data_IF_782466836451
#
_entry.id   IF_782466836451
#
_cell.length_a   1.000
_cell.length_b   1.000
_cell.length_c   1.000
_cell.angle_alpha   90.00
_cell.angle_beta   90.00
_cell.angle_gamma   90.00
#
_symmetry.space_group_name_H-M   'P 1'
#
loop_
_entity.id
_entity.type
_entity.pdbx_description
1 polymer ?
#
# COMPACT_ATOMS: atom_id res chain seq x y z
N UNK A 1 27.27 7.97 18.17
CA UNK A 1 27.37 8.44 19.77
C UNK A 1 27.43 6.79 19.79
N UNK A 2 28.39 6.32 20.46
CA UNK A 2 28.86 4.27 20.49
C UNK A 2 27.55 3.53 20.21
N UNK A 3 26.57 3.95 21.27
CA UNK A 3 25.33 3.37 20.20
C UNK A 3 24.50 3.15 19.00
N UNK A 4 25.22 4.42 18.40
CA UNK A 4 24.43 4.51 17.09
C UNK A 4 25.76 3.73 15.94
N UNK A 5 26.86 3.82 16.71
CA UNK A 5 28.21 3.27 15.50
C UNK A 5 28.21 1.61 15.67
N UNK A 6 27.83 1.14 16.76
CA UNK A 6 28.13 -0.10 17.40
C UNK A 6 26.64 -0.70 16.88
N UNK A 7 25.97 -0.68 18.06
CA UNK A 7 24.36 -1.50 18.06
C UNK A 7 23.45 -1.58 17.16
N UNK A 8 23.26 -0.04 16.80
CA UNK A 8 22.33 0.14 15.35
C UNK A 8 23.11 -0.35 14.43
N UNK A 9 24.29 -0.18 14.02
CA UNK A 9 24.84 -0.94 13.19
C UNK A 9 24.65 -2.53 13.04
N UNK A 10 24.88 -3.08 14.27
CA UNK A 10 24.83 -4.84 14.11
C UNK A 10 23.42 -4.86 13.99
N UNK A 11 22.34 -4.09 14.21
CA UNK A 11 20.99 -4.04 14.33
C UNK A 11 20.69 -4.23 12.61
N UNK A 12 21.35 -2.76 12.01
CA UNK A 12 20.70 -2.61 10.69
C UNK A 12 21.29 -3.47 9.84
N UNK A 13 22.26 -4.15 10.29
CA UNK A 13 23.06 -4.95 9.30
C UNK A 13 21.70 -6.35 9.27
N UNK A 14 21.57 -7.02 10.33
CA UNK A 14 20.64 -7.98 10.64
C UNK A 14 19.10 -7.59 9.95
N UNK A 15 18.76 -6.08 9.78
CA UNK A 15 17.50 -5.94 9.77
C UNK A 15 17.60 -5.96 7.89
N UNK A 16 18.62 -5.56 7.13
CA UNK A 16 18.67 -5.53 5.96
C UNK A 16 18.98 -7.22 5.26
N UNK A 17 19.72 -7.92 5.84
CA UNK A 17 19.99 -9.57 5.54
C UNK A 17 18.19 -10.01 5.81
N UNK A 18 18.00 -9.95 6.46
CA UNK A 18 16.48 -10.87 6.66
C UNK A 18 15.39 -10.15 5.36
N UNK A 19 15.45 -8.65 5.60
CA UNK A 19 14.72 -8.21 4.37
C UNK A 19 15.02 -8.13 3.07
N UNK A 20 16.44 -8.31 2.76
CA UNK A 20 17.20 -9.02 2.08
C UNK A 20 17.08 -7.58 0.66
N UNK A 21 17.74 -6.20 1.76
CA UNK A 21 17.58 -5.19 1.59
C UNK A 21 19.30 -4.32 1.19
N UNK A 22 19.57 -4.22 -0.21
CA UNK A 22 20.82 -3.73 -0.20
C UNK A 22 21.52 -2.60 0.17
N UNK A 23 22.82 -2.41 1.26
CA UNK A 23 23.28 -1.40 1.82
C UNK A 23 22.99 -0.40 1.37
N UNK A 24 22.82 0.42 0.13
CA UNK A 24 21.97 1.68 -0.07
C UNK A 24 20.81 2.27 0.46
N UNK A 25 19.75 0.83 0.62
CA UNK A 25 17.98 1.03 0.96
C UNK A 25 18.24 1.79 2.68
N UNK A 26 17.10 2.75 2.38
CA UNK A 26 16.88 3.17 3.27
C UNK A 26 16.17 2.21 4.85
N UNK A 27 16.06 2.25 5.73
CA UNK A 27 15.52 1.50 6.52
C UNK A 27 14.48 2.45 7.11
N UNK A 28 14.15 4.35 7.22
CA UNK A 28 13.45 4.70 7.74
C UNK A 28 12.22 4.14 7.74
N UNK A 29 11.52 3.17 6.68
CA UNK A 29 10.49 2.78 6.53
C UNK A 29 10.17 1.77 7.39
N UNK A 30 10.82 0.83 7.93
CA UNK A 30 10.75 -0.31 9.09
C UNK A 30 10.78 0.44 10.27
N UNK A 31 10.93 1.54 10.69
CA UNK A 31 11.06 2.21 12.09
C UNK A 31 9.61 2.78 11.77
N UNK A 32 9.12 3.06 10.91
CA UNK A 32 7.41 3.37 10.99
C UNK A 32 6.41 2.15 11.69
N UNK A 33 5.72 2.84 12.05
CA UNK A 33 4.22 1.75 12.61
C UNK A 33 3.86 0.99 11.74
N UNK A 34 3.02 -0.02 11.69
CA UNK A 34 2.30 -0.98 10.88
C UNK A 34 1.06 -0.07 9.78
N UNK A 35 0.61 0.86 10.54
CA UNK A 35 -0.61 1.38 9.71
C UNK A 35 0.36 2.83 8.83
N UNK A 36 1.30 3.00 8.74
CA UNK A 36 2.36 3.36 7.75
C UNK A 36 3.26 3.12 7.44
N UNK A 37 2.82 1.60 6.77
CA UNK A 37 3.44 -0.04 6.18
C UNK A 37 5.21 0.38 6.41
N UNK A 38 5.74 0.47 7.80
CA UNK A 38 6.24 0.27 8.07
C UNK A 38 6.58 -1.39 9.36
N UNK A 39 7.47 -1.79 10.29
CA UNK A 39 7.48 -3.00 10.64
C UNK A 39 7.65 -3.16 12.22
N UNK A 40 7.60 -1.15 12.47
CA UNK A 40 7.72 -1.29 14.28
C UNK A 40 8.53 -1.09 14.61
N UNK A 41 9.96 -1.46 13.67
CA UNK A 41 11.55 -2.01 14.47
C UNK A 41 11.75 -0.83 15.34
N UNK A 42 12.11 -1.05 16.65
CA UNK A 42 13.00 -0.14 17.11
C UNK A 42 14.53 -0.22 17.71
N UNK A 43 15.21 0.85 17.52
CA UNK A 43 16.42 0.57 17.20
C UNK A 43 17.05 0.70 18.52
N UNK A 44 18.00 0.40 19.05
CA UNK A 44 19.00 0.34 20.22
C UNK A 44 19.34 1.43 20.92
N UNK A 45 19.44 2.80 20.25
CA UNK A 45 19.38 4.32 20.09
C UNK A 45 18.22 4.69 20.67
N UNK A 46 16.78 4.50 19.76
CA UNK A 46 15.47 4.82 19.97
C UNK A 46 15.33 4.50 21.61
N UNK A 47 15.37 3.20 21.92
CA UNK A 47 15.06 2.10 23.35
C UNK A 47 16.11 2.99 24.49
N UNK A 48 17.11 3.36 24.24
CA UNK A 48 17.91 4.22 24.90
C UNK A 48 17.80 5.89 25.28
N UNK A 49 17.46 6.32 23.99
CA UNK A 49 16.80 7.39 24.64
C UNK A 49 15.45 7.41 25.53
N UNK A 50 14.62 6.36 25.48
CA UNK A 50 13.90 6.21 26.05
C UNK A 50 14.24 5.75 27.57
N UNK A 51 14.78 5.03 28.06
CA UNK A 51 15.62 4.67 29.09
C UNK A 51 16.04 5.90 30.29
N UNK A 52 16.52 6.76 29.12
CA UNK A 52 17.20 8.09 29.98
C UNK A 52 15.74 9.54 29.83
N UNK A 53 14.93 9.20 28.74
CA UNK A 53 14.06 9.94 29.24
C UNK A 53 12.96 9.59 30.63
N UNK A 54 13.30 8.50 30.63
CA UNK A 54 12.15 7.87 32.31
C UNK A 54 13.52 7.95 33.50
N UNK A 55 14.71 7.64 32.95
CA UNK A 55 15.57 7.76 34.42
C UNK A 55 15.27 9.62 34.79
N UNK A 56 15.70 10.58 33.56
CA UNK A 56 15.73 12.04 33.75
C UNK A 56 14.24 12.15 34.14
N UNK A 57 13.03 11.85 34.10
CA UNK A 57 11.48 11.99 34.75
C UNK A 57 11.90 11.44 36.74
N UNK A 58 12.32 10.24 36.32
CA UNK A 58 12.04 10.39 38.00
C UNK A 58 13.71 10.99 38.79
N UNK A 59 14.35 11.59 37.96
CA UNK A 59 15.20 12.23 38.69
C UNK A 59 14.66 13.93 38.95
N UNK A 60 13.66 14.46 38.33
CA UNK A 60 13.28 15.55 38.24
C UNK A 60 11.94 15.50 39.02
N UNK A 61 10.92 14.45 38.89
CA UNK A 61 9.97 14.27 40.23
C UNK A 61 10.68 13.87 41.13
N UNK A 62 11.47 13.39 41.66
CA UNK A 62 11.20 12.84 42.89
C UNK A 62 11.46 13.21 43.98
N UNK A 63 10.22 12.93 44.95
CA UNK A 63 9.74 13.38 46.35
C UNK A 63 11.57 13.59 47.20
N UNK A 64 12.49 12.61 47.16
CA UNK A 64 13.43 12.85 47.96
C UNK A 64 14.37 14.56 47.40
N UNK A 65 14.80 15.22 47.94
CA UNK A 65 15.31 16.21 47.62
C UNK A 65 17.10 16.02 47.03
N UNK A 66 17.43 15.67 47.66
CA UNK A 66 18.77 15.42 47.04
C UNK A 66 18.89 14.43 45.86
N UNK A 67 17.95 13.81 45.28
CA UNK A 67 17.41 12.97 43.74
C UNK A 67 17.52 14.18 43.20
N UNK A 68 16.20 15.20 43.31
CA UNK A 68 15.53 16.16 42.56
C UNK A 68 17.10 17.04 42.63
N UNK A 69 17.56 17.70 43.63
CA UNK A 69 19.08 18.18 43.59
C UNK A 69 19.84 17.89 42.21
N UNK A 70 20.19 16.26 41.96
CA UNK A 70 21.26 15.90 40.94
C UNK A 70 20.53 15.94 39.72
N UNK A 71 19.13 16.17 39.60
CA UNK A 71 18.47 16.75 37.98
C UNK A 71 18.56 18.25 37.81
N UNK A 72 18.66 18.92 38.89
CA UNK A 72 18.78 20.28 38.54
C UNK A 72 20.34 20.85 38.65
N UNK A 73 21.27 20.29 39.14
CA UNK A 73 23.34 20.64 38.87
C UNK A 73 22.91 19.65 37.37
N UNK A 74 22.67 19.14 36.72
CA UNK A 74 22.98 18.24 35.90
C UNK A 74 21.87 18.35 34.58
N UNK A 75 20.56 19.31 34.96
CA UNK A 75 19.86 20.09 33.96
C UNK A 75 20.50 21.07 33.00
N UNK A 76 21.48 21.81 33.26
CA UNK A 76 21.86 22.78 32.69
C UNK A 76 23.27 22.33 31.76
N UNK A 77 23.74 20.96 31.73
CA UNK A 77 24.52 20.87 31.02
C UNK A 77 24.04 20.20 29.57
N UNK A 78 24.85 20.54 28.70
CA UNK A 78 24.78 20.68 27.43
C UNK A 78 24.20 19.30 26.94
N UNK A 79 25.16 18.17 26.99
CA UNK A 79 25.13 17.06 27.26
C UNK A 79 23.80 16.36 27.80
N UNK A 80 23.13 16.73 28.23
CA UNK A 80 21.52 16.66 28.37
C UNK A 80 20.56 16.90 27.22
N UNK A 81 20.24 15.92 26.46
CA UNK A 81 19.39 16.06 25.39
C UNK A 81 18.07 15.24 26.26
N UNK A 82 17.90 14.96 27.06
CA UNK A 82 16.19 13.71 27.00
C UNK A 82 15.26 14.41 27.86
N UNK A 83 15.25 15.65 28.71
CA UNK A 83 14.66 16.20 28.94
C UNK A 83 13.60 17.19 27.96
N UNK A 84 13.59 16.82 26.71
CA UNK A 84 12.76 17.95 25.84
C UNK A 84 11.66 16.87 25.56
N UNK A 85 12.23 15.51 25.70
CA UNK A 85 11.09 14.63 25.86
C UNK A 85 10.33 14.27 27.42
N UNK A 86 9.08 14.45 27.08
CA UNK A 86 7.58 14.51 27.86
C UNK A 86 7.76 12.94 28.93
N UNK A 87 7.85 11.96 27.54
CA UNK A 87 8.01 10.74 28.00
C UNK A 87 8.43 9.95 26.64
N UNK A 88 8.53 8.22 27.49
CA UNK A 88 8.56 7.47 26.06
C UNK A 88 7.67 7.29 24.98
N UNK A 89 6.36 8.06 25.16
CA UNK A 89 5.69 7.97 23.65
C UNK A 89 5.56 8.88 22.78
N UNK A 90 6.22 9.49 24.24
CA UNK A 90 6.86 11.16 22.94
C UNK A 90 8.13 11.11 22.26
N UNK A 91 9.47 10.20 22.88
CA UNK A 91 10.51 9.97 21.99
C UNK A 91 10.04 9.30 20.57
N UNK A 92 8.98 7.93 20.66
CA UNK A 92 8.84 7.73 19.68
C UNK A 92 8.25 7.95 18.42
N UNK A 93 7.13 9.26 18.88
CA UNK A 93 6.42 10.27 18.42
C UNK A 93 7.81 10.95 17.54
N UNK A 94 8.80 11.53 17.82
CA UNK A 94 9.23 12.44 17.60
C UNK A 94 10.08 11.73 16.26
N UNK A 95 10.98 10.56 16.83
CA UNK A 95 11.74 9.56 15.66
C UNK A 95 11.18 8.91 14.89
N UNK A 96 9.60 8.68 14.87
CA UNK A 96 8.60 8.48 13.48
C UNK A 96 8.63 9.11 12.62
N UNK A 97 8.51 10.69 13.06
CA UNK A 97 8.06 11.84 12.78
C UNK A 97 9.16 12.13 11.67
N UNK A 98 10.37 12.29 11.97
CA UNK A 98 11.75 12.36 11.93
C UNK A 98 11.43 11.37 10.75
N UNK A 99 11.76 10.07 10.73
CA UNK A 99 11.66 9.20 9.31
C UNK A 99 10.65 9.35 8.27
N UNK A 100 9.54 9.72 9.02
CA UNK A 100 9.09 9.97 7.92
C UNK A 100 8.87 11.27 7.07
N UNK A 101 9.32 12.36 7.82
CA UNK A 101 9.81 13.32 7.20
C UNK A 101 10.35 13.29 5.77
N UNK A 102 11.99 12.08 6.62
CA UNK A 102 12.84 11.87 5.81
C UNK A 102 12.58 10.83 4.27
N UNK A 103 11.17 9.68 4.61
CA UNK A 103 11.19 9.31 3.57
C UNK A 103 10.62 10.29 2.76
N UNK A 104 9.17 10.77 3.16
CA UNK A 104 8.66 11.97 2.08
C UNK A 104 9.15 13.39 1.14
N UNK A 105 10.16 13.79 2.27
CA UNK A 105 10.88 15.15 1.55
C UNK A 105 12.56 15.08 1.60
N UNK A 106 12.93 14.13 1.83
CA UNK A 106 14.51 13.57 1.39
C UNK A 106 14.77 12.92 0.70
N UNK A 107 13.96 11.59 0.38
CA UNK A 107 14.12 10.39 -0.14
C UNK A 107 13.74 10.76 -1.27
N UNK A 108 14.14 11.46 -2.68
CA UNK A 108 13.18 11.05 -4.20
C UNK A 108 13.15 9.32 -4.54
N UNK A 109 14.16 8.72 -4.43
CA UNK A 109 13.81 7.17 -4.85
C UNK A 109 12.93 6.36 -4.07
N UNK A 110 13.46 6.17 -2.71
CA UNK A 110 13.10 5.38 -1.93
C UNK A 110 11.75 5.61 -1.17
N UNK A 111 11.84 7.12 -1.46
CA UNK A 111 10.50 7.91 -0.65
C UNK A 111 9.28 7.73 -1.60
N UNK A 112 9.23 7.11 -2.73
CA UNK A 112 8.35 8.12 -3.78
C UNK A 112 7.15 7.32 -3.56
N UNK A 113 7.04 5.97 -2.72
CA UNK A 113 6.10 5.28 -2.34
C UNK A 113 5.15 6.04 -1.63
N UNK A 114 5.72 6.81 -0.57
CA UNK A 114 5.31 7.25 0.59
C UNK A 114 4.47 8.83 0.34
N UNK A 115 5.38 9.55 -0.63
CA UNK A 115 4.62 10.65 -0.87
C UNK A 115 3.54 10.27 -2.16
N UNK A 116 3.46 9.31 -2.73
CA UNK A 116 2.21 9.01 -3.42
C UNK A 116 1.14 8.17 -2.84
N UNK A 117 1.70 7.68 -1.45
CA UNK A 117 0.28 6.32 -0.84
C UNK A 117 -0.20 7.58 0.36
N UNK A 118 0.58 8.16 1.14
CA UNK A 118 -0.25 9.14 2.21
C UNK A 118 -0.91 9.95 2.12
N UNK A 119 -0.72 10.43 1.26
CA UNK A 119 -1.69 12.21 0.65
C UNK A 119 -3.29 11.30 0.23
N UNK A 120 -2.92 9.69 -0.37
CA UNK A 120 -4.30 9.11 -0.95
C UNK A 120 -4.75 7.92 -0.09
N UNK A 121 -4.51 7.28 1.08
CA UNK A 121 -4.61 6.25 2.10
C UNK A 121 -5.23 6.93 3.01
N UNK A 122 -5.91 5.84 3.72
CA UNK A 122 -6.22 6.22 5.20
C UNK A 122 -5.34 5.19 6.20
N UNK A 123 -5.46 5.65 7.15
CA UNK A 123 -5.22 5.03 8.58
C UNK A 123 -5.88 3.60 8.97
N UNK A 124 -7.43 3.47 8.37
CA UNK A 124 -7.79 1.98 8.61
C UNK A 124 -7.39 1.12 7.59
N UNK A 125 -7.28 1.61 6.41
CA UNK A 125 -6.80 0.74 4.80
C UNK A 125 -5.78 0.16 5.34
N UNK A 126 -4.99 1.37 5.58
CA UNK A 126 -3.00 0.77 5.98
C UNK A 126 -3.05 0.05 6.89
N UNK A 127 -3.92 -0.27 7.96
CA UNK A 127 -3.95 -1.33 9.02
C UNK A 127 -4.23 -2.11 8.72
N UNK A 128 -5.16 -2.49 7.72
CA UNK A 128 -5.82 -3.73 7.33
C UNK A 128 -4.86 -4.25 6.08
N UNK A 129 -3.68 -3.51 5.31
CA UNK A 129 -3.06 -3.58 4.27
C UNK A 129 -2.14 -4.43 4.95
N UNK A 130 -1.40 -3.56 6.28
CA UNK A 130 -0.54 -4.38 7.27
C UNK A 130 -0.88 -5.64 7.61
N UNK A 131 -1.97 -6.11 7.90
CA UNK A 131 -2.37 -7.32 8.69
C UNK A 131 -2.51 -8.41 7.78
N UNK A 132 -2.19 -7.89 6.19
CA UNK A 132 -2.64 -8.87 5.07
C UNK A 132 -0.65 -9.36 4.83
N UNK A 133 0.00 -8.09 4.86
CA UNK A 133 1.84 -8.02 4.78
C UNK A 133 2.16 -9.02 5.78
N UNK A 134 1.89 -8.89 6.84
CA UNK A 134 2.47 -9.90 7.97
C UNK A 134 2.31 -11.03 8.09
N UNK A 135 1.43 -11.53 7.02
CA UNK A 135 0.92 -13.03 6.60
C UNK A 135 0.87 -13.87 5.51
N UNK A 136 1.92 -12.63 4.63
CA UNK A 136 2.77 -13.33 3.51
C UNK A 136 3.73 -14.37 3.89
N UNK A 137 3.88 -15.30 2.51
CA UNK A 137 5.09 -16.14 2.45
C UNK A 137 6.16 -15.09 2.54
N UNK A 138 7.87 -15.22 2.89
CA UNK A 138 8.28 -14.86 2.87
C UNK A 138 8.92 -13.91 2.14
N UNK A 139 9.03 -15.33 0.60
CA UNK A 139 9.54 -14.02 -0.36
C UNK A 139 8.92 -12.71 -1.12
N UNK A 140 7.26 -13.22 -0.73
CA UNK A 140 6.28 -12.17 -1.37
C UNK A 140 6.06 -10.76 -0.46
N UNK A 141 6.82 -11.19 1.59
CA UNK A 141 6.66 -9.83 2.05
C UNK A 141 7.97 -9.32 1.96
N UNK A 142 9.15 -10.30 1.44
CA UNK A 142 10.31 -9.16 1.53
C UNK A 142 10.26 -8.52 0.07
N UNK A 143 9.66 -9.61 -1.25
CA UNK A 143 9.23 -8.09 -2.63
C UNK A 143 8.65 -7.37 -1.80
N UNK A 144 7.71 -7.17 -1.24
CA UNK A 144 6.45 -6.17 -1.01
C UNK A 144 7.42 -4.73 -0.04
N UNK A 145 8.67 -5.39 0.95
CA UNK A 145 9.36 -3.76 1.89
C UNK A 145 10.39 -3.44 0.61
N UNK A 146 10.34 -4.55 -0.63
CA UNK A 146 11.87 -4.00 -1.58
C UNK A 146 10.96 -3.02 -2.47
N UNK A 147 9.95 -3.31 -3.19
CA UNK A 147 9.07 -2.27 -3.56
C UNK A 147 8.75 -0.97 -3.42
N UNK A 148 8.55 -1.09 -2.30
CA UNK A 148 8.00 0.48 -1.04
C UNK A 148 9.72 1.05 -0.80
N UNK A 149 10.49 0.63 -0.89
CA UNK A 149 11.76 0.97 -0.93
C UNK A 149 12.34 1.58 -2.23
N UNK A 150 11.74 1.08 -3.25
CA UNK A 150 12.12 0.86 -4.79
C UNK A 150 13.36 0.51 -4.83
N UNK A 151 13.46 -0.61 -4.05
CA UNK A 151 15.11 -1.66 -4.44
C UNK A 151 14.85 -3.15 -5.10
N UNK A 152 14.23 -3.21 -6.02
CA UNK A 152 13.63 -4.38 -6.56
C UNK A 152 14.31 -4.10 -7.96
N UNK A 153 15.61 -5.29 -8.43
CA UNK A 153 16.39 -5.48 -9.36
C UNK A 153 15.50 -5.09 -10.59
N UNK A 154 15.06 -3.89 -10.84
CA UNK A 154 14.69 -2.94 -12.02
C UNK A 154 16.05 -2.67 -12.93
N UNK A 155 16.07 -2.72 -14.75
CA UNK A 155 17.34 -2.31 -15.26
C UNK A 155 17.59 -1.42 -14.56
N UNK A 156 16.68 0.11 -14.27
CA UNK A 156 17.53 0.88 -13.91
C UNK A 156 17.88 1.10 -12.53
N UNK A 157 17.36 0.20 -11.56
CA UNK A 157 18.27 -0.17 -10.36
C UNK A 157 19.53 -0.52 -10.83
N UNK A 158 19.79 -1.95 -11.91
CA UNK A 158 20.75 -2.87 -12.07
C UNK A 158 21.59 -1.44 -12.23
N UNK A 159 21.07 -0.85 -13.43
CA UNK A 159 22.27 0.44 -13.94
C UNK A 159 22.68 1.12 -12.80
N UNK A 160 22.01 1.58 -12.14
CA UNK A 160 22.19 2.43 -10.76
C UNK A 160 23.63 1.73 -9.44
N UNK A 161 23.43 1.01 -9.75
CA UNK A 161 24.46 -0.19 -9.03
C UNK A 161 25.44 -1.07 -9.78
N UNK A 162 26.05 -0.41 -11.05
CA UNK A 162 26.93 -0.66 -11.70
C UNK A 162 26.98 -2.40 -12.39
N UNK A 163 25.53 -2.70 -12.33
CA UNK A 163 25.47 -4.52 -12.20
C UNK A 163 24.46 -4.62 -14.11
N UNK A 164 24.31 -3.52 -14.74
CA UNK A 164 23.84 -3.59 -16.38
C UNK A 164 23.95 -1.90 -16.96
N UNK A 165 24.68 -2.89 -17.88
CA UNK A 165 24.98 -1.49 -19.18
C UNK A 165 24.44 -0.67 -19.57
N UNK A 166 23.05 -1.25 -19.49
CA UNK A 166 21.46 0.13 -19.79
C UNK A 166 20.97 -0.28 -18.85
N UNK A 167 19.83 1.05 -18.74
CA UNK A 167 19.05 0.86 -17.72
C UNK A 167 17.04 0.92 -18.78
N UNK A 168 17.39 0.14 -20.04
CA UNK A 168 15.90 0.26 -20.89
C UNK A 168 15.22 -1.09 -20.55
N UNK A 169 14.35 -1.53 -21.04
CA UNK A 169 13.26 -2.35 -20.86
C UNK A 169 13.91 -3.04 -22.29
N UNK A 170 13.95 -4.84 -22.35
CA UNK A 170 14.27 -5.58 -23.37
C UNK A 170 13.26 -5.57 -24.33
N UNK A 171 11.95 -5.20 -24.17
CA UNK A 171 10.75 -5.52 -24.96
C UNK A 171 10.52 -4.30 -25.73
N UNK A 172 10.40 -2.92 -24.69
CA UNK A 172 10.08 -1.70 -25.26
C UNK A 172 10.81 -0.90 -25.87
N UNK A 173 12.16 -0.89 -24.78
CA UNK A 173 13.26 -0.03 -24.91
C UNK A 173 13.11 1.36 -23.90
N UNK A 174 12.00 1.28 -23.37
CA UNK A 174 11.65 2.24 -22.49
C UNK A 174 12.46 2.22 -21.31
N UNK A 175 12.97 3.26 -20.61
CA UNK A 175 13.50 3.39 -19.41
C UNK A 175 12.95 2.18 -18.02
N UNK A 176 13.81 1.27 -17.48
CA UNK A 176 12.59 0.22 -16.69
C UNK A 176 13.01 0.34 -15.34
N UNK A 177 11.54 1.49 -15.40
CA UNK A 177 11.65 2.20 -13.55
C UNK A 177 10.67 0.72 -12.69
N UNK A 178 10.35 1.04 -11.65
CA UNK A 178 9.37 0.07 -10.96
C UNK A 178 7.82 0.22 -11.34
N UNK A 179 7.79 1.08 -11.81
CA UNK A 179 6.43 1.90 -12.63
C UNK A 179 6.18 1.16 -14.18
N UNK A 180 7.47 1.07 -14.74
CA UNK A 180 7.66 0.83 -15.82
C UNK A 180 6.77 -1.10 -16.01
N UNK A 181 7.76 -1.66 -15.09
CA UNK A 181 7.84 -2.93 -14.71
C UNK A 181 6.18 -3.48 -14.56
N UNK A 182 5.93 -2.29 -13.30
CA UNK A 182 4.52 -3.24 -12.53
C UNK A 182 3.49 -2.45 -13.44
N UNK A 183 3.35 -1.50 -13.94
CA UNK A 183 2.32 -0.97 -14.72
C UNK A 183 2.10 -0.31 -15.94
N UNK A 184 3.59 0.04 -16.75
CA UNK A 184 3.72 0.92 -17.37
C UNK A 184 4.50 0.61 -18.65
N UNK A 185 5.06 -0.72 -18.92
CA UNK A 185 5.11 -1.14 -20.24
C UNK A 185 4.19 -1.47 -21.12
N UNK A 186 3.85 -0.87 -22.59
CA UNK A 186 3.53 -1.19 -23.33
C UNK A 186 3.43 -2.27 -23.56
N UNK A 187 4.47 -3.05 -23.49
CA UNK A 187 4.85 -4.61 -24.59
C UNK A 187 3.64 -5.11 -23.03
N UNK A 188 3.92 -5.42 -22.31
CA UNK A 188 3.58 -5.86 -20.89
C UNK A 188 1.77 -5.74 -20.66
N UNK A 189 1.52 -4.70 -21.00
CA UNK A 189 -0.14 -4.22 -21.50
C UNK A 189 -0.57 -5.13 -22.66
N UNK A 190 0.05 -4.99 -23.69
CA UNK A 190 -0.13 -5.43 -25.26
C UNK A 190 -0.49 -7.37 -25.32
N UNK A 191 0.83 -8.19 -23.85
CA UNK A 191 0.57 -9.33 -23.77
C UNK A 191 -0.44 -9.60 -22.52
N UNK A 192 -1.50 -8.53 -22.30
CA UNK A 192 -2.23 -8.78 -21.22
C UNK A 192 -1.89 -9.18 -19.55
N UNK A 193 -0.70 -8.92 -19.13
CA UNK A 193 0.09 -9.06 -17.74
C UNK A 193 -0.81 -8.08 -17.26
N UNK A 194 -0.98 -6.80 -17.33
CA UNK A 194 -1.89 -5.97 -16.29
C UNK A 194 -2.96 -6.51 -16.27
N UNK A 195 -3.96 -6.60 -17.68
CA UNK A 195 -5.30 -7.25 -17.67
C UNK A 195 -5.23 -8.09 -16.71
N UNK A 196 -4.36 -9.50 -16.58
CA UNK A 196 -4.61 -10.85 -15.74
C UNK A 196 -4.10 -10.14 -14.30
N UNK A 197 -3.55 -9.08 -13.68
CA UNK A 197 -3.83 -9.01 -12.82
C UNK A 197 -5.05 -8.30 -12.42
N UNK A 198 -5.49 -7.34 -13.24
CA UNK A 198 -7.00 -6.49 -13.34
C UNK A 198 -8.07 -7.67 -12.96
N UNK A 199 -8.23 -8.45 -14.06
CA UNK A 199 -9.30 -9.79 -14.23
C UNK A 199 -9.16 -10.56 -12.52
N UNK A 200 -8.01 -11.05 -12.04
CA UNK A 200 -8.04 -11.63 -10.80
C UNK A 200 -8.76 -11.19 -10.02
N UNK A 201 -8.63 -9.70 -9.62
CA UNK A 201 -9.48 -9.17 -8.50
C UNK A 201 -10.71 -9.02 -8.99
N UNK A 202 -11.23 -8.62 -10.29
CA UNK A 202 -12.04 -8.61 -10.67
C UNK A 202 -13.28 -9.79 -10.57
N UNK A 203 -12.57 -11.07 -11.15
CA UNK A 203 -13.28 -12.19 -10.99
C UNK A 203 -13.15 -12.98 -9.42
N UNK A 204 -12.48 -12.64 -8.33
CA UNK A 204 -12.97 -12.51 -7.09
C UNK A 204 -13.89 -11.84 -6.54
N UNK A 205 -14.00 -11.04 -6.77
CA UNK A 205 -14.86 -10.12 -6.43
C UNK A 205 -16.36 -10.41 -6.93
N UNK A 206 -16.64 -10.60 -8.38
CA UNK A 206 -17.45 -11.27 -9.17
C UNK A 206 -18.14 -12.14 -8.50
N UNK A 207 -17.30 -13.39 -7.97
CA UNK A 207 -17.80 -14.64 -7.51
C UNK A 207 -18.17 -14.35 -5.82
N UNK A 208 -17.47 -13.27 -5.55
CA UNK A 208 -17.96 -13.68 -3.84
C UNK A 208 -19.29 -12.52 -4.26
N UNK A 209 -19.53 -11.27 -4.89
CA UNK A 209 -20.73 -10.98 -4.68
C UNK A 209 -22.21 -11.62 -5.30
N UNK A 210 -21.51 -12.87 -5.90
CA UNK A 210 -23.00 -13.67 -6.29
C UNK A 210 -23.36 -14.41 -5.32
N UNK A 211 -22.41 -14.67 -3.91
CA UNK A 211 -23.48 -15.09 -3.28
C UNK A 211 -24.23 -14.07 -2.44
N UNK A 212 -24.18 -12.84 -2.79
CA UNK A 212 -25.08 -12.27 -2.58
C UNK A 212 -26.40 -12.57 -2.59
N UNK A 213 -27.36 -12.55 -1.53
CA UNK A 213 -28.81 -12.84 -1.87
C UNK A 213 -29.53 -11.53 -2.53
N UNK A 214 -30.38 -11.88 -3.38
CA UNK A 214 -31.20 -10.86 -4.21
C UNK A 214 -30.69 -9.74 -4.68
N UNK A 215 -30.36 -9.97 -5.57
CA UNK A 215 -29.51 -9.14 -6.11
C UNK A 215 -28.83 -10.31 -7.87
N UNK A 216 -28.46 -9.31 -8.48
CA UNK A 216 -28.12 -10.06 -10.06
C UNK A 216 -26.24 -8.97 -10.39
N UNK A 217 -25.57 -9.89 -10.65
CA UNK A 217 -23.91 -9.51 -11.22
C UNK A 217 -24.06 -9.72 -12.39
N UNK A 218 -23.41 -8.57 -13.03
CA UNK A 218 -22.65 -8.76 -14.42
C UNK A 218 -21.26 -8.23 -14.27
N UNK A 219 -20.38 -8.62 -15.05
CA UNK A 219 -18.98 -8.51 -14.91
C UNK A 219 -18.66 -8.54 -16.11
N UNK A 220 -17.04 -7.77 -16.56
CA UNK A 220 -16.46 -7.46 -17.90
C UNK A 220 -15.55 -8.69 -17.50
N UNK A 221 -16.48 -10.11 -17.55
CA UNK A 221 -14.87 -11.30 -17.25
C UNK A 221 -15.62 -12.05 -17.72
N UNK A 222 -14.94 -13.18 -18.36
CA UNK A 222 -15.77 -14.80 -18.69
C UNK A 222 -16.56 -15.41 -17.14
N UNK A 223 -17.45 -15.85 -17.67
CA UNK A 223 -18.23 -16.94 -16.61
C UNK A 223 -19.34 -15.82 -16.23
N UNK A 224 -19.65 -14.37 -16.55
CA UNK A 224 -20.50 -13.51 -15.89
C UNK A 224 -21.43 -12.90 -17.62
N UNK A 225 -22.63 -12.61 -16.98
CA UNK A 225 -23.32 -11.76 -17.93
C UNK A 225 -22.43 -10.44 -18.19
N UNK A 226 -22.54 -9.84 -19.37
CA UNK A 226 -21.99 -8.56 -19.91
C UNK A 226 -22.21 -7.57 -19.57
N UNK A 227 -21.87 -6.74 -18.42
CA UNK A 227 -22.29 -5.16 -18.33
C UNK A 227 -22.96 -4.66 -19.11
N UNK A 228 -22.55 -4.46 -20.75
CA UNK A 228 -23.02 -3.81 -21.69
C UNK A 228 -24.83 -4.62 -21.95
N UNK A 229 -25.12 -5.30 -21.61
CA UNK A 229 -26.78 -5.93 -21.52
C UNK A 229 -27.25 -4.67 -20.73
N UNK A 230 -26.88 -3.87 -19.73
CA UNK A 230 -27.41 -3.03 -18.98
C UNK A 230 -26.96 -1.30 -19.52
N UNK A 231 -25.74 -1.33 -19.66
CA UNK A 231 -25.08 -0.17 -20.24
C UNK A 231 -24.98 0.28 -21.27
N UNK A 232 -24.97 -0.53 -22.67
CA UNK A 232 -25.02 -0.75 -23.85
C UNK A 232 -23.24 -1.21 -24.55
N UNK A 233 -22.67 -1.02 -25.78
CA UNK A 233 -21.74 -1.45 -25.64
C UNK A 233 -20.95 0.18 -26.13
N UNK A 234 -20.96 1.15 -25.81
CA UNK A 234 -20.36 2.45 -25.09
C UNK A 234 -19.47 2.41 -24.21
N UNK A 235 -19.94 1.99 -23.19
CA UNK A 235 -19.46 2.14 -22.19
C UNK A 235 -19.98 1.27 -21.04
N UNK A 236 -18.40 -0.26 -21.10
CA UNK A 236 -18.66 -1.07 -19.97
C UNK A 236 -17.68 -1.10 -18.63
N UNK A 237 -18.18 -0.31 -17.84
CA UNK A 237 -17.85 -0.76 -16.53
C UNK A 237 -17.30 -2.26 -16.03
N UNK A 238 -16.71 -2.31 -14.99
CA UNK A 238 -15.80 -3.24 -14.56
C UNK A 238 -16.90 -4.68 -14.24
N UNK A 239 -18.02 -4.31 -12.99
CA UNK A 239 -18.97 -5.16 -12.70
C UNK A 239 -20.45 -3.86 -12.30
N UNK A 240 -21.45 -4.74 -12.60
CA UNK A 240 -22.64 -3.76 -12.18
C UNK A 240 -23.39 -4.78 -11.35
N UNK A 241 -24.12 -4.52 -10.11
CA UNK A 241 -24.78 -5.23 -9.69
C UNK A 241 -26.35 -4.67 -9.55
N UNK A 242 -27.37 -4.87 -9.29
CA UNK A 242 -28.47 -4.59 -9.25
C UNK A 242 -29.10 -5.81 -7.81
N UNK A 243 -29.71 -4.78 -7.02
CA UNK A 243 -30.62 -5.48 -5.90
C UNK A 243 -32.45 -5.53 -6.38
N UNK A 244 -32.61 -6.59 -5.24
CA UNK A 244 -34.19 -6.46 -5.92
C UNK A 244 -34.81 -5.56 -5.57
N UNK A 245 -34.39 -4.18 -4.54
CA UNK A 245 -34.63 -2.97 -5.06
C UNK A 245 -34.35 -1.54 -5.78
N UNK A 246 -34.38 -2.42 -6.77
CA UNK A 246 -34.34 -1.66 -7.94
C UNK A 246 -33.05 -0.20 -7.99
N UNK A 247 -31.98 -0.66 -6.79
CA UNK A 247 -30.28 0.20 -6.52
C UNK A 247 -29.60 -0.74 -7.69
N UNK A 248 -29.09 0.06 -8.68
CA UNK A 248 -27.70 -0.14 -9.67
C UNK A 248 -26.45 0.04 -8.87
N UNK A 249 -25.61 -0.60 -8.75
CA UNK A 249 -24.62 0.11 -8.30
C UNK A 249 -23.51 -0.57 -9.52
N UNK A 250 -22.49 0.59 -10.22
CA UNK A 250 -21.73 0.80 -11.48
C UNK A 250 -20.46 0.97 -10.58
N UNK A 251 -20.05 -0.34 -10.76
CA UNK A 251 -18.38 -0.71 -9.91
C UNK A 251 -17.07 -0.25 -10.88
N UNK A 252 -16.31 0.65 -10.65
CA UNK A 252 -14.95 0.17 -11.65
C UNK A 252 -13.98 0.09 -10.92
N UNK A 253 -12.90 -0.83 -11.42
CA UNK A 253 -11.73 -1.29 -10.97
C UNK A 253 -11.06 -0.86 -11.66
N UNK A 254 -9.93 -0.54 -10.38
CA UNK A 254 -8.30 -0.13 -11.00
C UNK A 254 -7.48 -0.24 -10.03
N UNK A 255 -6.61 -0.90 -11.00
CA UNK A 255 -5.18 -1.41 -10.10
C UNK A 255 -3.90 -1.09 -10.78
N UNK A 256 -3.28 0.26 -10.69
CA UNK A 256 -2.62 0.55 -11.03
C UNK A 256 -1.16 1.32 -10.14
N UNK A 257 -0.46 2.35 -10.58
CA UNK A 257 0.71 2.53 -9.83
C UNK A 257 0.11 4.10 -8.83
N UNK A 258 1.05 3.81 -7.49
CA UNK A 258 0.35 4.75 -6.39
C UNK A 258 0.20 6.45 -7.02
N UNK A 259 1.13 6.55 -7.99
CA UNK A 259 0.71 8.33 -8.22
C UNK A 259 0.11 8.47 -9.35
N UNK A 260 -0.37 7.68 -9.60
CA UNK A 260 -1.59 7.85 -10.68
C UNK A 260 -3.46 7.62 -9.91
N UNK A 261 -3.46 7.19 -8.85
CA UNK A 261 -4.58 6.85 -8.38
C UNK A 261 -5.84 7.25 -8.49
N UNK A 262 -5.41 8.83 -7.89
CA UNK A 262 -6.18 10.04 -7.81
C UNK A 262 -6.86 10.49 -8.89
N UNK A 263 -5.34 10.75 -9.91
CA UNK A 263 -5.84 11.18 -11.51
C UNK A 263 -6.76 10.16 -12.15
N UNK A 264 -6.37 8.97 -12.22
CA UNK A 264 -7.50 8.14 -12.26
C UNK A 264 -8.84 8.00 -11.89
N UNK A 265 -9.25 8.06 -10.62
CA UNK A 265 -10.40 8.04 -10.27
C UNK A 265 -11.47 9.06 -10.80
N UNK A 266 -10.52 10.25 -10.27
CA UNK A 266 -11.31 11.75 -11.42
C UNK A 266 -11.86 11.59 -12.31
N UNK A 267 -10.62 10.70 -13.77
CA UNK A 267 -11.08 10.67 -14.90
C UNK A 267 -12.46 9.96 -15.02
N UNK A 268 -12.22 8.46 -14.27
CA UNK A 268 -13.15 7.14 -14.46
C UNK A 268 -14.65 7.88 -13.73
N UNK A 269 -14.64 9.05 -12.81
CA UNK A 269 -15.50 9.35 -12.47
C UNK A 269 -17.09 10.25 -13.18
N UNK A 270 -16.09 11.19 -14.05
CA UNK A 270 -16.33 11.85 -14.94
C UNK A 270 -16.54 10.84 -16.09
N UNK A 271 -15.80 10.07 -16.27
CA UNK A 271 -16.66 9.10 -17.61
C UNK A 271 -17.69 8.59 -17.17
N UNK A 272 -18.38 8.40 -16.25
CA UNK A 272 -19.43 7.79 -15.93
C UNK A 272 -21.18 8.39 -15.29
N UNK A 273 -20.26 10.18 -15.14
CA UNK A 273 -21.59 10.54 -15.06
C UNK A 273 -22.72 10.47 -15.76
N UNK A 274 -22.70 10.89 -17.11
CA UNK A 274 -23.95 10.67 -18.05
C UNK A 274 -24.62 9.20 -17.77
N UNK A 275 -23.69 8.30 -18.00
CA UNK A 275 -24.82 6.71 -17.70
C UNK A 275 -25.62 6.69 -16.66
N UNK A 276 -25.01 7.49 -15.35
CA UNK A 276 -24.82 7.54 -14.01
C UNK A 276 -26.72 8.39 -14.54
N UNK A 277 -26.48 9.24 -14.93
CA UNK A 277 -28.12 9.64 -15.24
C UNK A 277 -29.11 9.26 -15.92
N UNK A 278 -28.31 8.66 -17.45
CA UNK A 278 -28.99 7.60 -18.11
C UNK A 278 -29.85 6.25 -17.34
N UNK A 279 -29.47 5.99 -16.56
CA UNK A 279 -29.78 4.33 -15.87
C UNK A 279 -30.81 5.32 -14.78
N UNK A 280 -30.98 6.44 -14.20
CA UNK A 280 -31.66 6.93 -13.09
C UNK A 280 -33.13 6.79 -13.30
N UNK A 281 -33.75 6.92 -14.22
CA UNK A 281 -34.88 6.91 -15.34
C UNK A 281 -35.27 5.11 -15.30
N UNK A 282 -34.18 4.01 -15.45
CA UNK A 282 -34.98 2.73 -14.86
C UNK A 282 -34.59 2.46 -13.93
N UNK A 283 -33.98 2.62 -12.87
CA UNK A 283 -33.59 2.49 -11.37
C UNK A 283 -34.33 3.60 -10.44
N UNK A 284 -34.34 2.77 -9.36
CA UNK A 284 -34.71 3.17 -8.24
C UNK A 284 -33.61 4.28 -7.37
N UNK A 285 -32.16 3.82 -7.52
CA UNK A 285 -30.84 4.43 -7.25
C UNK A 285 -30.15 3.78 -7.70
N UNK A 286 -29.42 4.80 -8.44
CA UNK A 286 -27.96 4.72 -9.22
C UNK A 286 -26.93 5.13 -8.87
N UNK A 287 -25.62 4.20 -8.21
CA UNK A 287 -24.26 4.52 -7.34
C UNK A 287 -22.79 4.47 -7.81
N UNK A 288 -22.41 5.03 -8.52
CA UNK A 288 -20.81 4.85 -8.66
C UNK A 288 -19.88 4.28 -7.73
N UNK A 289 -19.64 3.29 -8.24
CA UNK A 289 -18.33 2.51 -6.75
C UNK A 289 -16.70 2.76 -7.53
N UNK A 290 -15.83 3.73 -6.97
CA UNK A 290 -14.76 3.48 -7.66
C UNK A 290 -13.39 2.63 -6.52
N UNK A 291 -13.55 1.69 -6.94
CA UNK A 291 -12.28 0.90 -6.22
C UNK A 291 -10.94 0.69 -6.76
N UNK A 292 -10.46 1.99 -6.64
CA UNK A 292 -8.98 2.43 -6.87
C UNK A 292 -8.12 1.75 -5.86
N UNK A 293 -6.84 0.86 -6.57
CA UNK A 293 -5.99 0.29 -5.75
C UNK A 293 -4.65 0.45 -6.20
N UNK A 294 -3.69 0.79 -5.52
CA UNK A 294 -2.07 0.53 -5.77
C UNK A 294 -2.08 -1.14 -6.44
N UNK A 295 -0.49 -1.08 -6.85
CA UNK A 295 -0.45 -2.04 -7.12
C UNK A 295 0.34 -3.05 -6.35
N UNK A 296 0.01 -2.91 -5.06
CA UNK A 296 0.04 -3.36 -3.85
C UNK A 296 -0.80 -3.97 -3.39
N UNK A 297 -2.15 -3.05 -3.83
CA UNK A 297 -3.26 -3.34 -3.04
C UNK A 297 -3.77 -2.31 -2.13
N UNK A 298 -2.81 -1.25 -2.01
CA UNK A 298 -3.84 0.03 -1.17
C UNK A 298 -4.53 0.43 -1.76
N UNK A 299 -5.61 0.51 -0.62
CA UNK A 299 -6.80 1.43 -1.38
C UNK A 299 -6.90 3.21 -1.05
N UNK A 300 -7.49 4.15 -1.89
CA UNK A 300 -7.49 5.00 -2.28
C UNK A 300 -8.20 5.57 -1.04
N UNK A 301 -8.46 6.42 -0.83
CA UNK A 301 -9.33 7.72 -0.29
C UNK A 301 -11.16 7.27 -1.30
N UNK A 302 -10.41 7.80 -2.55
CA UNK A 302 -11.47 7.69 -3.41
C UNK A 302 -12.58 5.86 -3.23
N UNK A 303 -11.89 5.42 -2.49
CA UNK A 303 -12.69 3.75 -2.43
C UNK A 303 -14.23 3.96 -1.43
N UNK A 304 -14.44 4.99 -0.40
CA UNK A 304 -15.60 4.98 0.65
C UNK A 304 -16.44 4.53 -0.08
N UNK A 305 -16.78 4.63 -1.13
CA UNK A 305 -18.05 4.52 -1.78
C UNK A 305 -18.34 2.85 -1.69
N UNK A 306 -17.21 1.96 -2.04
CA UNK A 306 -16.78 0.33 -1.59
C UNK A 306 -17.40 -0.14 -0.09
N UNK A 307 -17.02 0.52 0.68
CA UNK A 307 -17.72 0.39 2.33
C UNK A 307 -19.24 0.58 2.17
N UNK A 308 -19.30 1.35 1.58
CA UNK A 308 -21.17 2.00 1.74
C UNK A 308 -22.07 0.80 0.76
N UNK A 309 -20.90 0.54 -0.33
CA UNK A 309 -21.90 -0.73 -1.09
C UNK A 309 -21.70 -1.78 -0.05
N UNK A 310 -20.45 -2.21 0.40
CA UNK A 310 -20.82 -3.50 1.17
C UNK A 310 -22.01 -3.60 2.00
N UNK A 311 -21.75 -2.28 3.01
CA UNK A 311 -22.83 -2.18 4.14
C UNK A 311 -24.33 -2.49 3.68
N UNK A 312 -24.29 -1.44 2.52
CA UNK A 312 -26.20 -1.78 1.81
C UNK A 312 -26.48 -3.33 1.27
N UNK A 313 -25.49 -3.86 1.27
CA UNK A 313 -25.80 -5.24 0.49
C UNK A 313 -25.84 -6.28 1.41
N UNK A 314 -25.72 -5.68 2.76
CA UNK A 314 -25.34 -6.13 4.10
C UNK A 314 -24.50 -7.41 4.67
N UNK A 315 -23.80 -7.10 3.76
CA UNK A 315 -22.43 -7.78 4.37
C UNK A 315 -21.72 -7.14 5.52
N UNK A 316 -21.60 -8.26 6.66
CA UNK A 316 -21.47 -7.85 7.94
C UNK A 316 -19.93 -7.32 7.38
N UNK A 317 -19.43 -7.03 8.53
CA UNK A 317 -18.23 -5.73 8.95
C UNK A 317 -17.45 -6.78 9.25
N UNK A 318 -17.22 -8.46 9.44
CA UNK A 318 -16.29 -9.79 9.35
C UNK A 318 -16.25 -9.91 7.97
N UNK A 319 -17.39 -9.88 6.97
CA UNK A 319 -17.44 -10.39 5.61
C UNK A 319 -16.46 -9.07 4.69
N UNK A 320 -17.43 -8.20 4.99
CA UNK A 320 -16.14 -7.15 4.03
C UNK A 320 -15.18 -6.89 4.50
N UNK A 321 -14.44 -7.31 6.03
CA UNK A 321 -13.30 -6.90 5.85
C UNK A 321 -12.64 -8.33 5.32
N UNK A 322 -13.21 -9.66 5.02
CA UNK A 322 -12.58 -10.50 4.26
C UNK A 322 -12.19 -10.18 3.08
N UNK A 323 -13.33 -9.69 2.08
CA UNK A 323 -13.79 -9.37 0.89
C UNK A 323 -12.09 -8.60 0.86
N UNK A 324 -12.11 -7.21 1.28
CA UNK A 324 -11.28 -6.58 1.00
C UNK A 324 -9.41 -6.97 1.62
N UNK A 325 -9.34 -7.79 2.72
CA UNK A 325 -8.30 -8.66 2.45
C UNK A 325 -7.85 -9.60 1.15
N UNK A 326 -8.74 -10.22 0.52
CA UNK A 326 -8.26 -10.95 -0.44
C UNK A 326 -8.15 -9.94 -1.37
N UNK A 327 -8.84 -8.87 -1.64
CA UNK A 327 -8.38 -8.45 -2.85
C UNK A 327 -6.97 -7.53 -2.24
N UNK A 328 -6.84 -6.90 -1.53
CA UNK A 328 -4.70 -6.63 -1.33
C UNK A 328 -4.18 -8.22 -1.35
N UNK A 329 -4.31 -9.15 -1.07
CA UNK A 329 -3.90 -10.53 -1.40
C UNK A 329 -3.29 -10.88 -2.45
N UNK A 330 -4.32 -10.86 -3.48
CA UNK A 330 -4.29 -10.76 -5.08
C UNK A 330 -3.48 -9.47 -5.26
N UNK A 331 -3.66 -8.33 -4.88
CA UNK A 331 -2.86 -7.57 -5.83
C UNK A 331 -1.40 -7.73 -5.45
N UNK A 332 -1.11 -7.69 -4.26
CA UNK A 332 0.33 -8.21 -4.03
C UNK A 332 1.06 -9.05 -4.54
N UNK A 333 0.37 -10.64 -4.51
CA UNK A 333 0.55 -11.85 -5.31
C UNK A 333 0.61 -11.50 -6.83
N UNK A 334 -0.11 -11.44 -7.50
CA UNK A 334 -0.42 -10.45 -8.91
C UNK A 334 0.86 -9.30 -9.38
N UNK A 335 0.94 -8.73 -8.61
CA UNK A 335 1.93 -7.92 -9.19
C UNK A 335 3.73 -8.65 -8.43
N UNK A 336 3.66 -9.43 -7.50
CA UNK A 336 4.91 -10.26 -7.13
C UNK A 336 5.14 -11.09 -8.47
N UNK A 337 4.09 -11.80 -8.47
CA UNK A 337 4.01 -12.54 -10.42
C UNK A 337 4.34 -12.04 -11.37
N UNK A 338 3.76 -11.08 -11.74
CA UNK A 338 4.56 -9.64 -12.83
C UNK A 338 5.82 -9.71 -12.68
N UNK A 339 6.11 -9.42 -11.18
CA UNK A 339 7.48 -8.91 -11.35
C UNK A 339 8.56 -10.39 -11.82
N UNK A 340 8.05 -11.41 -11.03
CA UNK A 340 8.83 -12.70 -11.44
C UNK A 340 9.04 -13.21 -12.77
N UNK A 341 7.88 -12.49 -13.55
CA UNK A 341 8.06 -12.92 -14.95
C UNK A 341 8.59 -11.89 -15.90
N UNK A 342 9.41 -10.56 -15.06
CA UNK A 342 10.36 -9.75 -15.84
C UNK A 342 11.15 -10.76 -16.78
N UNK A 343 11.26 -10.32 -18.27
CA UNK A 343 12.45 -10.78 -19.07
C UNK A 343 12.30 -11.68 -19.69
N UNK A 344 10.65 -12.94 -19.31
CA UNK A 344 10.21 -13.47 -19.61
C UNK A 344 9.08 -13.92 -20.18
N UNK A 345 8.58 -14.70 -21.35
CA UNK A 345 7.43 -14.63 -21.96
C UNK A 345 6.19 -15.01 -20.95
N UNK A 346 5.07 -14.43 -21.67
CA UNK A 346 3.95 -14.44 -20.77
C UNK A 346 3.04 -15.55 -21.09
N UNK A 347 3.00 -16.62 -20.59
CA UNK A 347 1.81 -18.04 -20.83
C UNK A 347 0.98 -17.57 -20.58
N UNK A 348 -0.02 -16.74 -20.06
CA UNK A 348 -1.39 -16.27 -20.15
C UNK A 348 -1.89 -17.11 -18.45
N UNK A 349 -1.27 -17.17 -17.56
CA UNK A 349 -1.79 -18.07 -16.51
C UNK A 349 -3.18 -17.93 -16.11
N UNK A 350 -3.53 -18.83 -15.92
CA UNK A 350 -4.86 -18.89 -14.99
C UNK A 350 -5.43 -18.16 -13.80
N UNK A 351 -6.29 -17.19 -14.19
CA UNK A 351 -6.57 -16.05 -12.98
C UNK A 351 -6.32 -16.62 -11.73
N UNK A 352 -6.00 -15.44 -10.90
CA UNK A 352 -5.43 -15.88 -9.26
C UNK A 352 -6.53 -16.48 -8.29
N UNK A 353 -7.12 -17.48 -8.27
CA UNK A 353 -7.74 -17.81 -7.13
C UNK A 353 -7.26 -18.70 -6.03
N UNK A 354 -7.88 -17.55 -4.62
CA UNK A 354 -7.53 -17.46 -3.40
C UNK A 354 -8.70 -18.83 -2.50
#
# INVERSE_FOLDING_TARGET
>A
TWICETLDSIATKYIRKWLELPVSATLSNVLLPQNKFGLNIILPSTKFIQCQTVSRSALKYSPNVDINNLWAVTSTNKNVQYDIYKDTKDVLKAVRKENEQRLQNHLISQGSFFSSIMNHSTSTFNSLWSSVQSKLPKNIFNFTIRYINNTLPTRKNLSKWGLSSTSDCSFCSSPETLLHVIAGCKTYLDEGRFTWRHDSVLNFLASTLTAVKNSTIYADIPGFMNPSVITGDRLRPDLLLVTENRCLYILELTVGYESNLLVNANRKRQKYRDLINKQEADYDKVKFVNLSLSTLGVFGRSCENFDGMLSSLKCDAKYSKYIKKQIVNICIRTSYYVFCKLNKVWDNPKLMLI
#
